data_IF_901931673430
#
_entry.id   IF_901931673430
#
_cell.length_a   1.000
_cell.length_b   1.000
_cell.length_c   1.000
_cell.angle_alpha   90.00
_cell.angle_beta   90.00
_cell.angle_gamma   90.00
#
_symmetry.space_group_name_H-M   'P 1'
#
loop_
_entity.id
_entity.type
_entity.pdbx_description
1 polymer ?
#
# COMPACT_ATOMS: atom_id res chain seq x y z
N UNK A 1 -4.09 -6.75 10.39
CA UNK A 1 -3.42 -7.67 10.00
C UNK A 1 -4.24 -9.13 10.24
N UNK A 2 -3.99 -10.39 10.26
CA UNK A 2 -4.88 -11.68 10.71
C UNK A 2 -4.54 -11.81 12.09
N UNK A 3 -3.30 -11.11 12.66
CA UNK A 3 -2.74 -11.27 13.96
C UNK A 3 -3.40 -9.97 14.65
N UNK A 4 -4.10 -9.20 14.28
CA UNK A 4 -4.60 -8.24 14.62
C UNK A 4 -3.67 -6.67 14.69
N UNK A 5 -2.65 -6.88 14.59
CA UNK A 5 -1.94 -5.46 14.16
C UNK A 5 -2.41 -4.98 13.13
N UNK A 6 -1.65 -3.43 13.37
CA UNK A 6 -2.62 -1.83 12.13
C UNK A 6 -1.07 -1.64 11.58
N UNK A 7 -1.09 -1.92 10.07
CA UNK A 7 -0.49 -1.51 9.23
C UNK A 7 -1.28 -0.12 8.52
N UNK A 8 -0.46 0.90 8.35
CA UNK A 8 -1.25 2.06 8.04
C UNK A 8 -0.55 2.61 6.65
N UNK A 9 -1.15 2.61 5.83
CA UNK A 9 -1.27 3.36 3.95
C UNK A 9 -2.07 4.46 4.20
N UNK A 10 -1.43 5.25 2.98
CA UNK A 10 -1.90 6.43 2.38
C UNK A 10 -1.88 5.81 0.86
N UNK A 11 -3.48 6.45 0.63
CA UNK A 11 -4.41 5.51 -0.71
C UNK A 11 -4.66 7.33 -1.78
N UNK A 12 -3.78 6.72 -2.70
CA UNK A 12 -3.88 7.91 -4.28
C UNK A 12 -4.95 7.17 -4.99
N UNK A 13 -6.15 7.75 -5.92
CA UNK A 13 -6.56 7.60 -6.77
C UNK A 13 -7.21 8.45 -7.33
N UNK A 14 -7.87 7.88 -8.95
CA UNK A 14 -8.29 9.00 -9.63
C UNK A 14 -9.71 9.96 -9.17
N UNK A 15 -10.10 10.88 -9.25
CA UNK A 15 -11.26 11.43 -9.16
C UNK A 15 -12.68 10.44 -9.59
N UNK A 16 -13.79 10.31 -8.84
CA UNK A 16 -14.62 9.25 -9.21
C UNK A 16 -15.01 7.86 -8.37
N UNK A 17 -15.71 6.96 -8.29
CA UNK A 17 -15.41 5.96 -8.04
C UNK A 17 -15.03 4.70 -7.80
N UNK A 18 -14.45 4.89 -9.36
CA UNK A 18 -13.84 3.50 -9.07
C UNK A 18 -14.72 2.60 -10.29
N UNK A 19 -14.73 1.39 -10.47
CA UNK A 19 -13.48 0.41 -9.72
C UNK A 19 -12.09 0.86 -10.92
N UNK A 20 -10.63 0.93 -10.34
CA UNK A 20 -9.37 1.33 -10.65
C UNK A 20 -8.36 -0.31 -10.36
N UNK A 21 -7.46 -0.60 -11.91
CA UNK A 21 -6.50 -1.28 -10.82
C UNK A 21 -5.92 -0.73 -9.80
N UNK A 22 -5.19 -1.19 -9.60
CA UNK A 22 -4.26 -1.22 -7.80
C UNK A 22 -2.96 -1.76 -7.89
N UNK A 23 -1.94 -0.40 -7.73
CA UNK A 23 -0.94 -0.59 -7.42
C UNK A 23 -0.30 -0.39 -5.91
N UNK A 24 0.18 -1.36 -5.46
CA UNK A 24 1.00 -1.32 -3.87
C UNK A 24 2.18 -1.61 -3.75
N UNK A 25 2.29 -0.70 -3.07
CA UNK A 25 4.23 -0.06 -2.66
C UNK A 25 4.20 -0.58 -1.39
N UNK A 26 4.66 -1.44 -0.60
CA UNK A 26 5.53 -1.81 0.87
C UNK A 26 6.52 -1.33 1.30
N UNK A 27 6.97 -0.26 1.67
CA UNK A 27 7.69 0.72 2.55
C UNK A 27 8.54 0.47 3.63
N UNK A 28 9.96 0.40 3.99
CA UNK A 28 10.51 0.70 4.89
C UNK A 28 10.68 1.65 5.68
N UNK A 29 10.68 2.40 4.49
CA UNK A 29 10.95 3.88 4.60
C UNK A 29 10.59 5.25 4.59
N UNK A 30 8.96 5.11 5.17
CA UNK A 30 8.48 5.81 5.36
C UNK A 30 7.55 6.28 4.01
N UNK A 31 6.72 6.37 4.17
CA UNK A 31 5.39 6.38 3.21
C UNK A 31 5.25 6.83 2.85
N UNK A 32 5.32 8.48 3.58
CA UNK A 32 5.30 10.10 3.52
C UNK A 32 6.63 10.57 2.64
N UNK A 33 7.71 9.26 2.32
CA UNK A 33 8.94 10.14 2.28
C UNK A 33 9.17 10.44 0.22
N UNK A 34 9.60 11.29 -0.06
CA UNK A 34 9.89 11.69 -1.35
C UNK A 34 11.08 10.98 -1.75
N UNK A 35 11.49 9.67 -1.54
CA UNK A 35 12.99 9.20 -2.09
C UNK A 35 12.61 8.95 -3.21
N UNK A 36 13.29 10.27 -3.97
CA UNK A 36 13.31 10.73 -5.48
C UNK A 36 13.99 9.63 -6.01
N UNK A 37 13.25 8.59 -6.94
CA UNK A 37 14.24 7.43 -8.04
C UNK A 37 13.79 6.00 -7.64
N UNK A 38 13.35 5.40 -6.02
CA UNK A 38 12.63 4.61 -5.44
C UNK A 38 11.70 3.81 -5.21
N UNK A 39 10.91 5.07 -5.22
CA UNK A 39 9.21 4.89 -4.73
C UNK A 39 8.66 5.41 -6.32
N UNK A 40 7.03 4.69 -6.64
CA UNK A 40 6.43 5.26 -7.10
C UNK A 40 6.15 6.44 -7.08
N UNK A 41 6.06 7.45 -8.21
CA UNK A 41 4.81 8.89 -8.13
C UNK A 41 3.54 8.39 -7.83
N UNK A 42 2.71 8.54 -7.01
CA UNK A 42 1.28 8.34 -6.40
C UNK A 42 0.68 9.07 -7.35
N UNK A 43 0.98 10.53 -7.75
CA UNK A 43 0.09 11.60 -8.33
C UNK A 43 0.05 11.01 -9.69
N UNK A 44 1.34 10.53 -10.41
CA UNK A 44 1.07 10.27 -11.88
C UNK A 44 0.56 9.29 -12.18
N UNK A 45 0.49 8.27 -11.59
CA UNK A 45 -0.08 6.67 -11.21
C UNK A 45 -1.74 6.94 -11.53
N UNK A 46 -2.18 7.77 -10.16
CA UNK A 46 -3.38 8.08 -9.67
C UNK A 46 -4.13 9.05 -11.25
N UNK A 47 -3.26 9.82 -12.26
CA UNK A 47 -3.68 10.51 -13.12
C UNK A 47 -3.81 9.46 -14.18
N UNK A 48 -2.97 8.27 -14.41
CA UNK A 48 -2.69 7.51 -15.46
C UNK A 48 -4.02 6.25 -15.04
N UNK A 49 -5.10 6.76 -14.11
CA UNK A 49 -6.28 5.54 -13.92
C UNK A 49 -5.68 4.44 -13.03
N UNK A 50 -4.70 4.83 -12.09
CA UNK A 50 -4.42 3.74 -11.35
C UNK A 50 -5.02 3.91 -9.81
N UNK A 51 -5.52 3.35 -9.06
CA UNK A 51 -5.38 3.50 -7.22
C UNK A 51 -3.97 2.72 -6.96
N UNK A 52 -3.20 3.59 -5.66
CA UNK A 52 -2.30 3.08 -5.28
C UNK A 52 -2.13 3.67 -3.76
N UNK A 53 -1.66 2.04 -3.10
CA UNK A 53 -1.50 1.92 -1.74
C UNK A 53 -0.10 2.21 -1.84
N UNK A 54 0.52 3.47 -0.89
CA UNK A 54 1.19 3.51 -0.54
C UNK A 54 1.55 3.11 1.12
N UNK A 55 2.20 1.37 1.58
CA UNK A 55 1.81 0.92 2.96
C UNK A 55 3.48 1.25 4.09
N UNK A 56 3.32 1.64 4.76
CA UNK A 56 4.50 1.49 5.91
C UNK A 56 4.72 -0.27 5.98
N UNK A 57 5.74 -0.66 6.33
CA UNK A 57 6.24 -2.01 6.58
C UNK A 57 5.95 -2.12 8.21
N UNK A 58 5.92 -3.30 8.50
CA UNK A 58 5.52 -3.31 10.40
C UNK A 58 6.59 -2.96 10.93
N UNK A 59 6.22 -2.34 12.16
CA UNK A 59 7.05 -1.56 12.97
C UNK A 59 8.10 -0.74 12.66
N UNK A 60 7.36 -0.01 11.18
CA UNK A 60 8.07 1.14 10.76
C UNK A 60 6.98 2.59 10.58
N UNK A 61 7.48 3.44 10.91
CA UNK A 61 6.91 5.03 10.88
C UNK A 61 5.40 4.65 11.48
N UNK A 62 4.46 4.83 10.96
CA UNK A 62 3.02 4.82 11.33
C UNK A 62 2.45 3.42 11.74
N UNK A 63 2.96 2.54 11.05
CA UNK A 63 2.43 1.35 11.19
C UNK A 63 2.77 0.36 12.90
N UNK A 64 2.34 -0.40 12.79
CA UNK A 64 2.07 -1.30 14.56
C UNK A 64 3.17 -2.28 14.62
N UNK A 65 3.36 -2.58 15.53
CA UNK A 65 4.30 -3.77 15.20
C UNK A 65 5.67 -3.85 15.81
N UNK A 66 6.47 -4.83 15.85
CA UNK A 66 8.21 -4.77 16.14
C UNK A 66 8.78 -5.18 14.36
N UNK A 67 9.56 -4.10 14.24
CA UNK A 67 10.39 -4.94 12.71
C UNK A 67 11.09 -5.65 12.89
N UNK A 68 11.18 -6.74 11.70
CA UNK A 68 12.01 -7.74 11.59
C UNK A 68 11.99 -7.58 10.15
N UNK A 69 13.50 -6.99 9.08
CA UNK A 69 13.31 -7.20 7.88
C UNK A 69 13.08 -8.91 7.10
N UNK A 70 11.75 -8.86 6.32
CA UNK A 70 11.85 -9.80 5.54
C UNK A 70 10.81 -11.28 6.33
N UNK A 71 10.74 -10.93 7.96
CA UNK A 71 10.15 -11.92 8.51
C UNK A 71 8.41 -12.13 8.36
N UNK A 72 7.88 -10.75 8.29
CA UNK A 72 6.30 -10.59 8.47
C UNK A 72 5.90 -10.34 7.13
N UNK A 73 6.96 -9.78 5.96
CA UNK A 73 6.83 -9.24 4.70
C UNK A 73 5.77 -10.04 4.18
N UNK A 74 5.97 -11.17 3.86
CA UNK A 74 4.99 -12.16 3.12
C UNK A 74 3.36 -12.53 3.63
N UNK A 75 3.29 -12.74 4.58
CA UNK A 75 2.00 -12.54 5.39
C UNK A 75 1.48 -11.19 5.14
N UNK A 76 2.28 -10.37 5.68
CA UNK A 76 1.16 -8.73 5.87
C UNK A 76 1.17 -8.69 3.96
N UNK A 77 2.07 -8.98 3.22
CA UNK A 77 2.21 -8.35 1.79
C UNK A 77 0.84 -9.24 1.64
N UNK A 78 0.36 -10.23 1.67
CA UNK A 78 -0.84 -11.24 1.41
C UNK A 78 -1.96 -10.55 1.38
N UNK A 79 -1.96 -10.34 2.95
CA UNK A 79 -2.93 -9.66 4.06
C UNK A 79 -3.32 -8.21 3.16
N UNK A 80 -2.33 -7.54 2.98
CA UNK A 80 -2.72 -6.19 2.25
C UNK A 80 -3.30 -6.09 0.76
N UNK A 81 -2.37 -7.46 -0.14
CA UNK A 81 -3.19 -7.80 -1.41
C UNK A 81 -4.31 -7.76 -1.30
N UNK A 82 -5.12 -8.66 -0.14
CA UNK A 82 -6.35 -9.38 -0.67
C UNK A 82 -6.98 -7.86 0.42
N UNK A 83 -6.92 -7.46 1.34
CA UNK A 83 -7.60 -6.42 1.21
C UNK A 83 -7.65 -5.11 0.77
N UNK A 84 -6.62 -5.04 -0.35
CA UNK A 84 -6.88 -3.72 -1.40
C UNK A 84 -7.22 -4.16 -2.50
N UNK A 85 -7.64 -5.45 -2.70
CA UNK A 85 -8.81 -5.83 -4.09
C UNK A 85 -10.03 -6.21 -3.71
N UNK A 86 -10.16 -6.14 -2.24
CA UNK A 86 -11.72 -6.04 -1.48
C UNK A 86 -11.84 -4.36 -1.45
N UNK A 87 -11.12 -3.41 -1.74
CA UNK A 87 -12.17 -2.40 -1.44
C UNK A 87 -13.20 -1.57 -3.03
N UNK A 88 -13.70 -0.85 -2.52
CA UNK A 88 -15.21 -0.67 -3.41
C UNK A 88 -14.64 0.16 -4.46
N UNK A 89 -13.28 0.86 -4.33
CA UNK A 89 -12.49 1.52 -5.81
C UNK A 89 -11.37 1.21 -6.71
N UNK A 90 -11.28 -0.78 -6.10
CA UNK A 90 -10.52 -1.55 -6.47
C UNK A 90 -11.36 -2.33 -7.48
N UNK A 91 -10.62 -2.87 -8.80
CA UNK A 91 -11.50 -3.96 -9.65
C UNK A 91 -11.06 -5.01 -9.47
N UNK A 92 -10.00 -5.23 -8.50
CA UNK A 92 -9.17 -6.75 -7.61
C UNK A 92 -8.09 -7.21 -8.38
N UNK A 93 -7.54 -6.19 -9.30
CA UNK A 93 -6.31 -6.49 -10.03
C UNK A 93 -5.28 -5.99 -9.18
N UNK A 94 -4.65 -5.89 -8.68
CA UNK A 94 -3.69 -5.77 -7.75
C UNK A 94 -1.87 -6.35 -7.96
N UNK A 95 -0.86 -5.35 -8.36
CA UNK A 95 0.15 -5.67 -8.03
C UNK A 95 1.12 -4.31 -8.08
#
# INVERSE_FOLDING_TARGET
MRDGVTLYADIYRPDGAGPYPTILQRTPYDKTANLTHTMLDPIRAAKAGFAVVIQDTRGRHASEGEFYAFRDDINDGFDTVEWAAAQPWSNGKVG
#
